data_IF_150911935462
#
_entry.id   IF_150911935462
#
_cell.length_a   1.000
_cell.length_b   1.000
_cell.length_c   1.000
_cell.angle_alpha   90.00
_cell.angle_beta   90.00
_cell.angle_gamma   90.00
#
_symmetry.space_group_name_H-M   'P 1'
#
loop_
_entity.id
_entity.type
_entity.pdbx_description
1 polymer ?
#
# COMPACT_ATOMS: atom_id res chain seq x y z
N UNK A 1 -20.67 -19.88 -3.83
CA UNK A 1 -20.92 -18.36 -2.46
C UNK A 1 -20.31 -17.03 -3.40
N UNK A 2 -21.09 -16.55 -4.04
CA UNK A 2 -20.93 -15.04 -4.68
C UNK A 2 -20.29 -14.07 -3.69
N UNK A 3 -19.27 -13.42 -3.44
CA UNK A 3 -18.98 -12.34 -2.59
C UNK A 3 -19.94 -11.57 -3.69
N UNK A 4 -20.41 -10.98 -4.14
CA UNK A 4 -20.94 -9.60 -4.57
C UNK A 4 -20.90 -8.59 -3.40
N UNK A 5 -19.69 -7.54 -3.71
CA UNK A 5 -19.87 -6.63 -2.50
C UNK A 5 -20.80 -5.79 -2.80
N UNK A 6 -21.70 -5.48 -2.30
CA UNK A 6 -23.54 -4.74 -2.45
C UNK A 6 -23.09 -3.19 -3.08
N UNK A 7 -23.52 -2.91 -4.18
CA UNK A 7 -23.43 -1.84 -4.63
C UNK A 7 -22.74 -1.46 -5.68
N UNK A 8 -21.87 -1.72 -6.52
CA UNK A 8 -20.83 -1.61 -7.52
C UNK A 8 -20.98 -2.17 -7.90
N UNK A 9 -21.72 -1.49 -9.17
CA UNK A 9 -21.87 -1.95 -10.78
C UNK A 9 -20.38 -2.24 -11.18
N UNK A 10 -19.99 -3.49 -11.40
CA UNK A 10 -19.52 -4.15 -12.47
C UNK A 10 -18.33 -3.40 -13.21
N UNK A 11 -17.23 -2.96 -12.54
CA UNK A 11 -16.29 -2.23 -13.18
C UNK A 11 -15.15 -3.60 -13.39
N UNK A 12 -15.04 -3.37 -14.42
CA UNK A 12 -13.90 -4.41 -14.93
C UNK A 12 -12.96 -4.89 -13.90
N UNK A 13 -12.63 -5.88 -13.89
CA UNK A 13 -11.81 -6.53 -12.42
C UNK A 13 -10.02 -5.91 -12.70
N UNK A 14 -10.24 -5.53 -13.55
CA UNK A 14 -8.79 -4.59 -13.71
C UNK A 14 -8.95 -3.24 -12.95
N UNK A 15 -9.94 -2.47 -12.92
CA UNK A 15 -10.01 -1.39 -12.50
C UNK A 15 -10.52 -1.06 -10.97
N UNK A 16 -10.70 -2.44 -10.80
CA UNK A 16 -10.84 -2.71 -8.85
C UNK A 16 -9.60 -3.15 -8.67
N UNK A 17 -8.78 -3.55 -9.24
CA UNK A 17 -7.44 -3.85 -8.76
C UNK A 17 -6.40 -2.73 -8.84
N UNK A 18 -7.04 -1.61 -9.76
CA UNK A 18 -6.36 -0.86 -9.59
C UNK A 18 -6.35 0.13 -8.66
N UNK A 19 -7.81 0.47 -8.15
CA UNK A 19 -8.23 1.30 -7.08
C UNK A 19 -7.48 0.56 -5.67
N UNK A 20 -8.03 -0.93 -5.73
CA UNK A 20 -7.45 -1.83 -4.42
C UNK A 20 -5.88 -1.12 -4.07
N UNK A 21 -5.11 -1.15 -5.43
CA UNK A 21 -3.49 -0.93 -5.38
C UNK A 21 -4.05 0.77 -5.11
N UNK A 22 -4.33 0.98 -5.28
CA UNK A 22 -4.40 2.63 -4.55
C UNK A 22 -4.27 2.99 -3.26
N UNK A 23 -5.55 2.10 -2.71
CA UNK A 23 -5.84 2.27 -1.28
C UNK A 23 -4.79 1.45 -0.70
N UNK A 24 -4.04 0.36 -0.93
CA UNK A 24 -2.76 -0.20 -0.22
C UNK A 24 -2.17 0.63 -0.30
N UNK A 25 -1.63 1.58 -1.18
CA UNK A 25 0.04 2.19 -1.45
C UNK A 25 -0.71 3.45 -0.87
N UNK A 26 -2.07 4.14 -0.32
CA UNK A 26 -2.27 4.89 0.52
C UNK A 26 -1.45 4.55 2.09
N UNK A 27 -2.58 3.60 2.40
CA UNK A 27 -2.58 3.16 3.82
C UNK A 27 -0.52 2.96 4.09
N UNK A 28 -0.26 2.05 3.14
CA UNK A 28 1.30 1.90 3.62
C UNK A 28 1.93 3.11 3.86
N UNK A 29 1.63 3.99 3.70
CA UNK A 29 2.26 5.56 3.90
C UNK A 29 1.35 6.30 5.34
N UNK A 30 0.53 5.67 5.90
CA UNK A 30 -0.40 5.86 7.71
C UNK A 30 0.96 5.68 8.20
N UNK A 31 1.12 6.61 9.25
CA UNK A 31 1.86 7.18 10.46
C UNK A 31 1.49 5.95 11.27
N UNK A 32 0.40 4.88 11.17
CA UNK A 32 -0.20 4.54 12.27
C UNK A 32 0.52 2.98 12.28
N UNK A 33 1.05 2.32 11.24
CA UNK A 33 1.75 1.41 10.45
C UNK A 33 3.28 1.19 10.61
N UNK A 34 3.77 2.59 11.00
CA UNK A 34 4.96 2.60 11.07
C UNK A 34 6.22 2.54 10.25
N UNK A 35 5.79 2.11 9.00
CA UNK A 35 6.38 1.60 7.98
C UNK A 35 7.56 2.81 6.82
N UNK A 36 7.11 3.91 6.17
CA UNK A 36 7.54 5.00 6.37
C UNK A 36 7.49 6.23 7.11
N UNK A 37 8.63 7.09 6.98
CA UNK A 37 8.48 8.51 7.50
C UNK A 37 9.24 9.15 6.50
N UNK A 38 8.63 10.21 7.12
CA UNK A 38 9.10 11.94 6.16
C UNK A 38 10.53 11.81 6.36
N UNK A 39 11.07 12.17 5.02
CA UNK A 39 12.87 12.33 5.43
C UNK A 39 12.73 13.66 6.09
N UNK A 40 13.99 13.82 7.15
CA UNK A 40 14.15 14.81 8.11
C UNK A 40 14.68 16.17 6.56
N UNK A 41 15.46 15.76 6.62
CA UNK A 41 16.36 16.78 4.90
C UNK A 41 15.36 16.89 3.82
N UNK A 42 14.10 16.84 3.64
CA UNK A 42 13.59 17.28 2.62
C UNK A 42 11.93 17.17 2.81
N UNK A 43 11.79 16.94 4.05
CA UNK A 43 10.16 16.75 4.23
C UNK A 43 9.19 16.73 2.98
N UNK A 44 8.88 16.40 1.78
CA UNK A 44 8.25 16.02 1.17
C UNK A 44 8.47 14.17 0.59
N UNK A 45 9.79 13.88 0.51
CA UNK A 45 10.10 12.82 0.23
C UNK A 45 10.21 11.43 1.60
N UNK A 46 9.40 10.53 1.37
CA UNK A 46 8.92 9.07 2.15
C UNK A 46 10.21 8.38 2.07
N UNK A 47 10.85 7.80 3.37
CA UNK A 47 11.89 6.82 3.49
C UNK A 47 11.28 5.67 4.28
N UNK A 48 12.08 4.42 4.32
CA UNK A 48 11.60 3.25 5.30
C UNK A 48 11.69 3.71 6.80
N UNK A 49 11.01 3.43 7.51
CA UNK A 49 11.22 3.64 9.26
C UNK A 49 12.13 2.74 9.45
N UNK A 50 13.72 3.30 10.14
CA UNK A 50 14.17 1.78 10.86
C UNK A 50 13.54 1.39 12.10
N UNK A 51 12.25 2.29 12.77
CA UNK A 51 11.82 1.55 13.92
C UNK A 51 10.57 0.89 13.38
N UNK A 52 10.24 0.57 12.07
CA UNK A 52 9.06 -0.62 11.36
C UNK A 52 9.13 -1.61 12.01
N UNK A 53 9.95 -2.37 12.77
CA UNK A 53 9.96 -3.38 13.41
C UNK A 53 9.25 -2.99 14.54
N UNK A 54 8.34 -2.03 14.91
CA UNK A 54 7.68 -2.06 15.74
C UNK A 54 6.33 -2.65 15.45
N UNK A 55 6.02 -2.74 14.15
CA UNK A 55 4.81 -3.19 13.47
C UNK A 55 5.02 -4.90 13.32
N UNK A 56 4.40 -5.87 13.63
CA UNK A 56 4.42 -7.34 13.40
C UNK A 56 4.30 -7.72 12.36
N UNK A 57 3.88 -6.95 11.51
CA UNK A 57 3.40 -6.99 10.25
C UNK A 57 4.36 -6.54 8.94
N UNK A 58 5.19 -5.68 9.17
CA UNK A 58 6.04 -5.31 8.53
C UNK A 58 7.12 -5.45 7.40
N UNK A 59 7.33 -7.16 7.84
CA UNK A 59 7.73 -7.51 6.31
C UNK A 59 6.64 -7.98 5.62
N UNK A 60 5.66 -8.39 5.84
CA UNK A 60 4.51 -8.42 4.69
C UNK A 60 4.25 -7.29 3.59
N UNK A 61 3.97 -6.31 4.39
CA UNK A 61 3.98 -4.67 3.96
C UNK A 61 4.95 -4.16 2.63
N UNK A 62 6.50 -4.64 3.39
CA UNK A 62 7.61 -4.09 2.59
C UNK A 62 7.12 -5.31 1.40
N UNK A 63 7.20 -6.34 1.20
CA UNK A 63 6.54 -7.79 0.01
C UNK A 63 5.52 -6.53 -0.74
N UNK A 64 4.72 -6.66 -0.20
CA UNK A 64 3.52 -5.81 -1.23
C UNK A 64 3.98 -4.74 -1.56
N UNK A 65 5.01 -4.06 -1.00
CA UNK A 65 5.04 -2.59 -1.51
C UNK A 65 6.02 -3.07 -2.90
N UNK A 66 7.29 -3.77 -3.09
CA UNK A 66 8.01 -4.29 -3.71
C UNK A 66 7.18 -4.92 -4.77
N UNK A 67 5.97 -5.96 -4.58
CA UNK A 67 5.18 -6.39 -5.69
C UNK A 67 4.87 -5.27 -6.50
N UNK A 68 4.25 -4.22 -5.82
CA UNK A 68 2.95 -3.18 -6.46
C UNK A 68 4.38 -2.56 -7.14
N UNK A 69 5.40 -2.09 -6.58
CA UNK A 69 6.85 -1.15 -7.37
C UNK A 69 6.76 -2.10 -8.77
N UNK A 70 7.02 -3.67 -8.48
CA UNK A 70 7.28 -4.02 -9.72
C UNK A 70 5.88 -4.54 -10.85
N UNK A 71 5.24 -4.90 -10.55
CA UNK A 71 4.09 -4.29 -11.21
C UNK A 71 3.49 -3.06 -12.40
N UNK A 72 3.89 -1.71 -11.20
CA UNK A 72 4.06 -0.53 -12.00
C UNK A 72 4.73 -0.55 -13.29
N UNK A 73 5.99 -1.57 -13.34
CA UNK A 73 6.74 -1.26 -14.74
C UNK A 73 6.84 -2.08 -15.77
N UNK A 74 4.91 -2.54 -15.84
CA UNK A 74 4.36 -3.65 -16.70
C UNK A 74 3.12 -2.27 -17.52
#
# INVERSE_FOLDING_TARGET
>A
RNNVFDGEEGQHANGLLRECYSIIARSMFDPNFALFMINPGDRVTYMPNPLSHCNANYSQYFFIYWLLYLLSFE
#
